data_IF_245624191550
#
_entry.id   IF_245624191550
#
_cell.length_a   1.000
_cell.length_b   1.000
_cell.length_c   1.000
_cell.angle_alpha   90.00
_cell.angle_beta   90.00
_cell.angle_gamma   90.00
#
_symmetry.space_group_name_H-M   'P 1'
#
loop_
_entity.id
_entity.type
_entity.pdbx_description
1 polymer ?
#
# COMPACT_ATOMS: atom_id res chain seq x y z
N UNK A 1 -18.03 24.80 -12.77
CA UNK A 1 -19.19 23.77 -13.32
C UNK A 1 -20.16 23.46 -12.35
N UNK A 2 -20.04 22.52 -11.13
CA UNK A 2 -20.52 21.94 -10.18
C UNK A 2 -21.38 23.72 -9.23
N UNK A 3 -20.29 24.34 -8.92
CA UNK A 3 -20.63 25.32 -8.23
C UNK A 3 -21.77 26.05 -9.11
N UNK A 4 -21.40 26.50 -10.07
CA UNK A 4 -21.94 27.32 -11.09
C UNK A 4 -23.65 26.87 -11.43
N UNK A 5 -23.41 25.46 -11.68
CA UNK A 5 -25.09 24.73 -12.28
C UNK A 5 -25.43 24.28 -11.42
N UNK A 6 -25.20 23.93 -9.89
CA UNK A 6 -25.96 22.68 -8.65
C UNK A 6 -25.79 24.07 -7.47
N UNK A 7 -25.05 24.97 -7.68
CA UNK A 7 -25.07 25.67 -6.05
C UNK A 7 -23.83 25.12 -5.24
N UNK A 8 -23.17 24.25 -5.87
CA UNK A 8 -22.51 23.05 -4.91
C UNK A 8 -21.07 23.68 -4.21
N UNK A 9 -20.54 24.20 -3.38
CA UNK A 9 -19.42 25.14 -3.33
C UNK A 9 -18.22 24.26 -3.13
N UNK A 10 -17.28 24.45 -3.60
CA UNK A 10 -16.06 23.16 -3.65
C UNK A 10 -15.76 23.26 -2.50
N UNK A 11 -15.67 23.52 -1.42
CA UNK A 11 -15.33 23.48 0.05
C UNK A 11 -16.28 21.78 0.63
N UNK A 12 -17.59 21.81 -0.37
CA UNK A 12 -18.47 20.86 0.04
C UNK A 12 -18.28 19.19 -0.92
N UNK A 13 -17.08 19.43 -1.63
CA UNK A 13 -16.74 18.75 -2.77
C UNK A 13 -15.75 18.08 -2.18
N UNK A 14 -16.02 16.38 -2.23
CA UNK A 14 -14.90 15.28 -1.55
C UNK A 14 -15.15 14.15 -3.39
N UNK A 15 -13.25 14.04 -3.68
CA UNK A 15 -12.99 13.20 -4.67
C UNK A 15 -12.36 12.51 -4.37
N UNK A 16 -12.33 11.52 -4.00
CA UNK A 16 -12.02 9.68 -3.65
C UNK A 16 -11.72 9.15 -4.95
N UNK A 17 -10.09 8.58 -4.88
CA UNK A 17 -9.74 7.77 -6.16
C UNK A 17 -9.72 5.88 -5.53
N UNK A 18 -10.20 4.97 -6.51
CA UNK A 18 -10.01 3.90 -5.45
C UNK A 18 -8.20 3.30 -5.52
N UNK A 19 -7.56 4.27 -6.38
CA UNK A 19 -6.07 3.95 -6.69
C UNK A 19 -5.54 2.57 -7.54
N UNK A 20 -6.59 2.20 -8.39
CA UNK A 20 -6.46 1.25 -9.20
C UNK A 20 -5.11 1.33 -9.94
N UNK A 21 -4.10 0.19 -10.66
CA UNK A 21 -3.39 -0.09 -11.24
C UNK A 21 -3.57 -0.72 -12.34
N UNK A 22 -3.81 0.36 -13.18
CA UNK A 22 -4.31 -0.82 -14.54
C UNK A 22 -3.83 -0.75 -15.95
N UNK A 23 -3.45 -1.29 -16.54
CA UNK A 23 -3.09 -1.52 -18.33
C UNK A 23 -2.13 0.15 -18.64
N UNK A 24 -1.06 0.86 -18.05
CA UNK A 24 -0.38 1.41 -18.76
C UNK A 24 -0.88 3.24 -17.87
N UNK A 25 -1.21 3.18 -16.91
CA UNK A 25 -1.15 4.50 -16.99
C UNK A 25 -2.56 5.30 -17.78
N UNK A 26 -3.65 5.00 -18.63
CA UNK A 26 -4.24 5.39 -19.48
C UNK A 26 -5.33 5.67 -18.52
N UNK A 27 -5.31 7.35 -18.40
CA UNK A 27 -6.46 8.14 -18.17
C UNK A 27 -7.57 8.20 -19.42
N UNK A 28 -8.91 7.65 -19.66
CA UNK A 28 -9.26 8.09 -20.22
C UNK A 28 -9.58 9.70 -20.44
N UNK A 29 -9.61 10.71 -21.41
CA UNK A 29 -9.10 12.31 -21.55
C UNK A 29 -10.61 12.53 -21.24
N UNK A 30 -11.76 11.79 -21.17
CA UNK A 30 -12.99 12.04 -20.57
C UNK A 30 -13.21 12.25 -19.43
N UNK A 31 -12.66 11.97 -18.47
CA UNK A 31 -13.04 11.49 -16.87
C UNK A 31 -13.01 12.78 -16.35
N UNK A 32 -13.03 13.75 -16.41
CA UNK A 32 -13.67 14.64 -16.09
C UNK A 32 -15.11 15.21 -16.38
N UNK A 33 -15.23 15.17 -17.43
CA UNK A 33 -16.84 15.37 -17.74
C UNK A 33 -17.85 14.11 -17.67
N UNK A 34 -17.20 12.40 -17.25
CA UNK A 34 -17.84 11.84 -16.60
C UNK A 34 -18.33 12.24 -15.25
N UNK A 35 -16.87 12.30 -14.65
CA UNK A 35 -17.06 12.76 -13.43
C UNK A 35 -18.46 13.88 -13.24
N UNK A 36 -18.89 14.65 -13.66
CA UNK A 36 -19.24 15.80 -13.51
C UNK A 36 -20.65 15.36 -14.12
N UNK A 37 -20.94 14.46 -14.90
CA UNK A 37 -22.34 14.14 -15.38
C UNK A 37 -22.44 13.22 -14.45
N UNK A 38 -21.96 12.23 -13.56
CA UNK A 38 -22.07 10.96 -12.42
C UNK A 38 -23.34 12.14 -11.11
N UNK A 39 -22.36 13.44 -11.03
CA UNK A 39 -22.53 14.33 -9.83
C UNK A 39 -24.02 14.91 -10.17
N UNK A 40 -24.07 15.04 -11.87
CA UNK A 40 -25.40 15.90 -12.33
C UNK A 40 -26.74 14.96 -12.12
N UNK A 41 -26.08 13.74 -12.56
CA UNK A 41 -26.95 12.39 -12.44
C UNK A 41 -27.68 12.06 -10.82
N UNK A 42 -26.83 12.28 -9.76
CA UNK A 42 -27.14 12.13 -8.42
C UNK A 42 -27.78 13.18 -8.03
N UNK A 43 -27.40 14.51 -8.16
CA UNK A 43 -28.27 15.54 -7.80
C UNK A 43 -29.98 15.31 -8.53
N UNK A 44 -30.26 15.26 -9.66
CA UNK A 44 -31.40 15.13 -10.23
C UNK A 44 -32.22 14.02 -10.05
N UNK A 45 -31.70 13.05 -8.93
CA UNK A 45 -31.89 11.81 -8.46
C UNK A 45 -31.99 11.81 -7.08
N UNK A 46 -32.12 12.86 -6.48
CA UNK A 46 -31.62 13.05 -4.98
C UNK A 46 -33.40 12.61 -4.52
N UNK A 47 -33.43 12.02 -3.39
CA UNK A 47 -34.48 11.57 -2.38
C UNK A 47 -34.49 11.14 -1.01
N UNK A 48 -35.85 11.34 -0.14
CA UNK A 48 -35.42 11.33 1.45
C UNK A 48 -34.65 10.10 2.03
N UNK A 49 -33.69 9.62 2.64
CA UNK A 49 -32.91 8.67 3.09
C UNK A 49 -33.02 8.51 4.81
N UNK A 50 -32.79 7.11 5.44
CA UNK A 50 -32.28 7.25 6.87
C UNK A 50 -31.07 6.87 6.75
N UNK A 51 -30.36 6.94 7.59
CA UNK A 51 -28.71 6.69 7.91
C UNK A 51 -28.48 5.71 8.77
N UNK A 52 -27.57 4.47 8.41
CA UNK A 52 -27.07 3.74 9.26
C UNK A 52 -25.61 3.77 8.97
N UNK A 53 -24.93 3.35 10.28
CA UNK A 53 -23.62 3.48 9.75
C UNK A 53 -23.01 2.58 11.03
N UNK A 54 -21.67 1.50 10.88
CA UNK A 54 -21.34 0.68 11.53
C UNK A 54 -19.73 0.50 11.01
N UNK A 55 -19.27 -1.10 11.37
CA UNK A 55 -18.38 -1.46 10.90
C UNK A 55 -18.38 -2.84 10.84
N UNK A 56 -17.40 -3.22 9.54
CA UNK A 56 -17.08 -4.70 9.43
C UNK A 56 -15.93 -5.00 9.59
N UNK A 57 -15.45 -6.23 9.38
CA UNK A 57 -13.89 -6.30 9.52
C UNK A 57 -13.48 -7.42 8.26
N UNK A 58 -12.20 -7.63 7.64
CA UNK A 58 -11.43 -8.30 6.50
C UNK A 58 -10.33 -8.21 6.67
N UNK A 59 -9.08 -8.97 7.18
CA UNK A 59 -8.40 -9.28 7.46
C UNK A 59 -7.29 -10.13 6.49
N UNK A 60 -8.14 -10.79 5.92
CA UNK A 60 -7.57 -12.33 5.02
C UNK A 60 -6.73 -11.68 3.61
N UNK A 61 -7.19 -10.65 3.25
CA UNK A 61 -6.90 -9.76 2.06
C UNK A 61 -5.57 -8.94 1.44
N UNK A 62 -5.72 -8.10 3.16
CA UNK A 62 -4.66 -7.66 3.25
C UNK A 62 -3.15 -8.11 3.84
N UNK A 63 -1.93 -7.50 3.98
CA UNK A 63 -0.73 -6.95 4.63
C UNK A 63 -0.08 -6.18 4.89
N UNK A 64 0.56 -5.47 5.95
CA UNK A 64 1.83 -4.39 5.40
C UNK A 64 2.89 -4.69 4.46
N UNK A 65 2.93 -4.17 3.72
CA UNK A 65 4.33 -4.37 2.79
C UNK A 65 5.35 -3.70 2.99
N UNK A 66 5.99 -3.03 4.43
CA UNK A 66 6.63 -2.63 4.73
C UNK A 66 7.03 -3.57 5.86
N UNK A 67 8.01 -4.59 5.82
CA UNK A 67 9.18 -5.33 6.42
C UNK A 67 10.12 -4.21 7.68
N UNK A 68 10.01 -5.30 9.11
CA UNK A 68 11.26 -4.86 9.82
C UNK A 68 12.28 -5.39 9.64
N UNK A 69 13.65 -4.71 9.52
CA UNK A 69 14.87 -5.29 9.62
C UNK A 69 15.83 -5.59 10.69
N UNK A 70 16.68 -6.96 10.90
CA UNK A 70 17.61 -6.66 11.89
C UNK A 70 18.79 -5.28 11.79
N UNK A 71 18.87 -4.76 10.92
CA UNK A 71 19.91 -3.83 10.67
C UNK A 71 19.03 -2.45 11.23
N UNK A 72 17.41 -2.28 11.36
CA UNK A 72 17.06 -1.04 11.91
C UNK A 72 16.56 -0.54 10.62
N UNK A 73 16.67 -1.17 9.54
CA UNK A 73 16.12 -0.57 8.14
C UNK A 73 14.89 -1.04 7.93
N UNK A 74 14.24 -0.97 7.11
CA UNK A 74 12.86 -1.50 6.35
C UNK A 74 12.99 -2.11 4.94
N UNK A 75 12.08 -2.54 4.66
CA UNK A 75 11.78 -2.89 3.19
C UNK A 75 10.25 -2.83 2.68
N UNK A 76 10.53 -2.75 1.36
CA UNK A 76 8.76 -2.49 0.79
C UNK A 76 8.82 -4.16 -0.19
N UNK A 77 7.94 -4.67 0.26
CA UNK A 77 7.25 -5.86 -0.93
C UNK A 77 6.84 -5.04 -2.13
N UNK A 78 7.86 -5.26 -3.14
CA UNK A 78 7.10 -4.66 -4.39
C UNK A 78 7.35 -5.84 -5.79
N UNK A 79 6.65 -5.60 -6.79
CA UNK A 79 7.41 -6.56 -7.97
C UNK A 79 8.65 -5.71 -8.53
N UNK A 80 9.20 -4.52 -8.29
CA UNK A 80 10.11 -4.20 -8.40
C UNK A 80 11.80 -5.09 -8.02
N UNK A 81 11.36 -5.19 -6.94
CA UNK A 81 12.61 -5.68 -6.16
C UNK A 81 12.38 -7.27 -5.55
N UNK A 82 13.61 -7.83 -5.09
CA UNK A 82 13.64 -9.26 -4.54
C UNK A 82 12.94 -8.98 -3.18
N UNK A 83 12.28 -10.30 -2.67
CA UNK A 83 12.39 -9.85 -0.92
C UNK A 83 13.68 -10.07 -0.63
N UNK A 84 13.59 -9.33 0.79
CA UNK A 84 15.19 -9.55 1.60
C UNK A 84 15.21 -10.89 2.11
N UNK A 85 16.36 -11.56 2.37
CA UNK A 85 16.73 -12.75 2.86
C UNK A 85 15.77 -12.80 4.44
N UNK A 86 15.09 -14.26 4.66
CA UNK A 86 14.35 -14.66 5.40
C UNK A 86 14.38 -14.33 7.06
N UNK A 87 16.30 -14.73 7.00
CA UNK A 87 16.95 -14.60 8.63
C UNK A 87 16.99 -12.70 8.53
N UNK A 88 17.08 -11.69 7.91
CA UNK A 88 16.60 -10.48 8.08
C UNK A 88 15.91 -9.86 8.30
N UNK A 89 14.34 -10.18 8.27
CA UNK A 89 13.24 -9.82 8.50
C UNK A 89 13.10 -10.31 10.25
N UNK A 90 12.85 -8.99 10.82
CA UNK A 90 12.43 -9.35 12.40
C UNK A 90 10.63 -8.77 12.73
N UNK A 91 9.99 -8.51 11.57
CA UNK A 91 8.56 -7.94 11.76
C UNK A 91 7.91 -7.49 10.53
N UNK A 92 6.84 -6.84 10.92
CA UNK A 92 5.86 -6.47 9.59
C UNK A 92 5.13 -5.40 10.45
N UNK A 93 4.90 -4.26 9.20
CA UNK A 93 3.68 -3.47 9.95
C UNK A 93 2.58 -3.94 10.08
N UNK A 94 1.36 -2.51 10.97
CA UNK A 94 0.42 -3.20 11.18
C UNK A 94 -0.75 -2.75 10.01
N UNK A 95 -1.33 -3.33 10.35
CA UNK A 95 -2.44 -3.65 9.17
C UNK A 95 -4.32 -2.91 9.92
N UNK A 96 -5.08 -1.82 9.23
CA UNK A 96 -6.39 -1.43 9.67
C UNK A 96 -7.27 -2.69 8.93
N UNK A 97 -7.70 -3.42 9.61
CA UNK A 97 -8.81 -4.34 8.85
C UNK A 97 -10.24 -4.13 9.23
N UNK A 98 -10.74 -2.84 9.18
CA UNK A 98 -11.68 -2.24 9.81
C UNK A 98 -12.76 -1.93 8.39
N UNK A 99 -13.68 -2.17 8.06
CA UNK A 99 -14.48 -1.54 7.33
C UNK A 99 -15.64 -0.71 7.27
N UNK A 100 -15.23 0.66 7.22
CA UNK A 100 -16.46 1.66 7.38
C UNK A 100 -17.46 1.41 6.72
N UNK A 101 -18.59 1.71 7.09
CA UNK A 101 -20.13 0.93 6.54
C UNK A 101 -20.70 2.78 6.63
N UNK A 102 -21.64 3.03 5.76
CA UNK A 102 -22.57 4.21 5.52
C UNK A 102 -23.53 3.78 4.72
N UNK A 103 -24.33 2.97 5.59
CA UNK A 103 -25.73 3.02 4.38
C UNK A 103 -26.91 3.87 4.55
N UNK A 104 -27.06 3.92 3.53
CA UNK A 104 -28.12 4.94 2.76
C UNK A 104 -29.99 4.25 2.21
N UNK A 105 -30.79 3.96 3.45
CA UNK A 105 -31.78 3.82 3.22
C UNK A 105 -32.87 4.84 2.53
N UNK A 106 -33.95 4.48 1.64
CA UNK A 106 -34.87 4.99 0.88
C UNK A 106 -35.89 4.75 2.04
N UNK A 107 -36.70 5.90 1.85
CA UNK A 107 -37.84 5.71 2.98
C UNK A 107 -38.82 4.76 2.98
N UNK A 108 -38.82 3.69 2.16
CA UNK A 108 -39.71 2.39 1.65
C UNK A 108 -38.86 0.91 1.96
N UNK A 109 -37.53 1.62 3.11
CA UNK A 109 -36.68 0.31 3.89
C UNK A 109 -35.37 -0.45 2.60
N UNK A 110 -35.83 0.15 1.30
CA UNK A 110 -34.52 -0.70 0.15
C UNK A 110 -33.24 0.49 0.16
N UNK A 111 -32.29 -0.11 0.34
CA UNK A 111 -31.11 0.51 -0.43
C UNK A 111 -30.41 0.67 -1.48
N UNK A 112 -30.35 2.54 -0.75
CA UNK A 112 -30.06 3.69 -2.16
C UNK A 112 -28.76 3.66 -2.54
N UNK A 113 -27.69 3.43 -1.34
CA UNK A 113 -26.23 3.39 -1.46
C UNK A 113 -25.82 2.90 -0.17
N UNK A 114 -24.83 1.67 -0.18
CA UNK A 114 -24.00 1.64 0.90
C UNK A 114 -22.30 2.72 0.46
N UNK A 115 -21.96 3.31 1.31
CA UNK A 115 -20.38 3.70 1.38
C UNK A 115 -19.60 2.81 2.09
N UNK A 116 -18.95 2.25 1.70
CA UNK A 116 -17.67 1.34 2.53
C UNK A 116 -16.71 1.82 1.95
N UNK A 117 -15.29 2.01 3.13
CA UNK A 117 -14.33 2.19 3.67
C UNK A 117 -13.58 1.08 3.85
N UNK A 118 -12.08 1.29 3.15
CA UNK A 118 -11.27 -0.30 3.62
C UNK A 118 -9.67 0.51 2.87
N UNK A 119 -8.78 0.53 3.72
CA UNK A 119 -7.40 0.36 3.80
C UNK A 119 -6.16 -0.46 3.09
N UNK A 120 -6.67 -0.92 1.91
CA UNK A 120 -6.16 -1.82 1.13
C UNK A 120 -5.63 -1.56 -0.38
N UNK A 121 -4.27 -1.76 -1.10
CA UNK A 121 -4.07 -1.07 -2.17
C UNK A 121 -4.51 -2.11 -3.02
N UNK A 122 -4.99 -1.55 -4.63
CA UNK A 122 -5.78 -2.36 -5.43
C UNK A 122 -4.67 -2.66 -6.49
N UNK A 123 -3.59 -4.02 -5.84
CA UNK A 123 -2.36 -4.04 -7.10
C UNK A 123 -2.97 -5.59 -7.16
N UNK A 124 -4.09 -6.23 -7.17
CA UNK A 124 -4.08 -7.20 -7.73
C UNK A 124 -4.07 -7.58 -9.02
N UNK A 125 -5.34 -7.00 -9.70
CA UNK A 125 -5.34 -7.10 -11.03
C UNK A 125 -6.03 -8.53 -11.50
N UNK A 126 -6.23 -8.87 -13.01
CA UNK A 126 -6.70 -10.21 -13.41
C UNK A 126 -6.10 -10.92 -14.15
N UNK A 127 -6.24 -12.38 -14.21
CA UNK A 127 -4.89 -12.97 -15.70
C UNK A 127 -5.26 -12.22 -16.67
N UNK A 128 -4.26 -12.33 -16.98
CA UNK A 128 -3.81 -11.82 -18.79
C UNK A 128 -3.79 -10.31 -18.36
N UNK A 129 -3.55 -9.62 -17.14
CA UNK A 129 -3.30 -8.20 -17.32
C UNK A 129 -3.75 -7.16 -18.31
N UNK A 130 -5.51 -7.84 -18.27
CA UNK A 130 -5.97 -6.36 -19.00
C UNK A 130 -6.74 -5.12 -18.07
N UNK A 131 -7.06 -4.03 -18.46
CA UNK A 131 -7.92 -3.24 -17.45
C UNK A 131 -9.46 -3.67 -16.64
N UNK A 132 -8.97 -3.58 -15.56
CA UNK A 132 -9.90 -4.07 -14.13
C UNK A 132 -10.25 -2.87 -13.19
N UNK A 133 -11.29 -2.58 -12.71
CA UNK A 133 -11.42 -1.93 -11.17
C UNK A 133 -11.18 -2.81 -9.79
N UNK A 134 -9.96 -3.48 -10.25
CA UNK A 134 -9.43 -4.40 -9.32
C UNK A 134 -10.56 -5.20 -7.67
N UNK A 135 -10.06 -5.34 -7.11
CA UNK A 135 -11.02 -5.77 -5.83
C UNK A 135 -12.31 -4.85 -5.10
N UNK A 136 -11.78 -3.80 -4.96
CA UNK A 136 -12.57 -2.22 -5.20
C UNK A 136 -14.08 -2.93 -6.00
N UNK A 137 -14.04 -2.65 -7.29
CA UNK A 137 -14.65 -2.95 -8.17
C UNK A 137 -15.51 -4.31 -8.05
N UNK A 138 -14.87 -5.63 -7.83
CA UNK A 138 -15.20 -6.72 -7.48
C UNK A 138 -16.38 -6.87 -6.36
N UNK A 139 -16.01 -6.20 -5.55
CA UNK A 139 -16.26 -5.83 -3.68
C UNK A 139 -18.08 -5.25 -4.66
N UNK A 140 -17.70 -4.20 -4.95
CA UNK A 140 -19.01 -3.22 -5.73
C UNK A 140 -19.84 -3.58 -6.17
N UNK A 141 -19.37 -4.53 -7.20
CA UNK A 141 -20.59 -5.21 -7.98
C UNK A 141 -21.13 -6.26 -6.92
N UNK A 142 -20.48 -7.10 -6.20
CA UNK A 142 -20.88 -8.18 -5.88
C UNK A 142 -21.96 -7.56 -4.52
N UNK A 143 -21.90 -6.60 -3.80
CA UNK A 143 -22.40 -5.79 -3.06
C UNK A 143 -23.80 -4.90 -3.93
N UNK A 144 -23.61 -4.74 -4.86
CA UNK A 144 -24.64 -4.34 -5.81
C UNK A 144 -26.11 -5.46 -6.09
N UNK A 145 -25.75 -6.22 -6.48
CA UNK A 145 -25.74 -7.65 -6.74
C UNK A 145 -27.13 -7.80 -6.02
N UNK A 146 -26.18 -8.33 -4.65
CA UNK A 146 -27.27 -8.67 -2.93
C UNK A 146 -27.87 -7.74 -2.54
N UNK A 147 -27.66 -6.65 -2.80
CA UNK A 147 -29.33 -5.58 -2.39
C UNK A 147 -30.31 -5.27 -3.37
N UNK A 148 -30.03 -5.44 -4.60
CA UNK A 148 -30.45 -5.45 -5.65
C UNK A 148 -31.16 -3.97 -5.90
N UNK A 149 -32.26 -3.91 -5.68
CA UNK A 149 -33.34 -2.32 -6.54
C UNK A 149 -32.52 -1.26 -6.83
N UNK A 150 -31.33 -1.32 -8.09
CA UNK A 150 -30.35 -0.30 -7.95
C UNK A 150 -29.61 0.63 -6.82
N UNK A 151 -29.89 -0.40 -5.64
CA UNK A 151 -28.80 -0.03 -4.84
C UNK A 151 -26.99 0.08 -5.61
N UNK A 152 -26.44 1.35 -4.96
CA UNK A 152 -25.25 1.75 -5.51
C UNK A 152 -23.98 1.59 -4.35
N UNK A 153 -22.87 0.74 -4.99
CA UNK A 153 -21.84 0.73 -3.84
C UNK A 153 -20.81 1.22 -4.25
N UNK A 154 -20.18 2.17 -3.30
CA UNK A 154 -19.00 3.48 -3.57
C UNK A 154 -17.84 2.97 -2.51
N UNK A 155 -16.73 2.43 -3.10
CA UNK A 155 -15.59 2.37 -2.13
C UNK A 155 -15.45 3.49 -1.87
N UNK A 156 -14.89 3.71 -0.58
CA UNK A 156 -13.60 4.80 -0.31
C UNK A 156 -12.01 4.38 0.12
N UNK A 157 -11.44 4.77 -0.93
CA UNK A 157 -9.91 4.30 -0.15
C UNK A 157 -9.58 4.50 1.08
N UNK A 158 -8.83 3.90 2.00
CA UNK A 158 -8.12 4.07 3.04
C UNK A 158 -6.98 4.68 3.05
N UNK A 159 -6.26 5.14 4.09
CA UNK A 159 -4.82 5.22 4.66
C UNK A 159 -4.22 3.62 4.16
N UNK A 160 -3.87 3.30 3.26
CA UNK A 160 -3.09 2.24 2.24
C UNK A 160 -1.44 2.02 1.54
N UNK A 161 -1.08 3.34 2.42
CA UNK A 161 -0.14 3.71 1.43
C UNK A 161 1.19 2.65 2.02
N UNK A 162 1.19 1.93 3.10
CA UNK A 162 2.09 0.67 3.13
C UNK A 162 1.11 -0.65 3.38
N UNK A 163 0.11 -0.53 2.90
CA UNK A 163 -0.65 -1.76 2.69
C UNK A 163 -0.30 -2.54 0.94
N UNK A 164 -0.26 -4.21 1.04
CA UNK A 164 -0.69 -4.54 -0.32
C UNK A 164 -1.79 -5.73 -0.01
N UNK A 165 -2.37 -6.33 -1.30
CA UNK A 165 -2.92 -7.57 -1.14
C UNK A 165 -2.09 -8.62 -0.63
N UNK A 166 -2.60 -9.90 -0.13
CA UNK A 166 -1.89 -10.95 0.49
C UNK A 166 -1.30 -11.36 -1.37
N UNK A 167 -0.53 -11.94 -0.97
CA UNK A 167 -0.23 -12.94 -2.10
C UNK A 167 0.27 -12.16 -3.39
N UNK A 168 0.88 -10.60 -3.29
CA UNK A 168 0.89 -10.04 -3.98
C UNK A 168 2.40 -10.37 -5.16
N UNK A 169 3.52 -10.79 -4.47
CA UNK A 169 4.46 -11.76 -5.20
C UNK A 169 4.09 -13.14 -5.28
N UNK A 170 3.14 -13.77 -5.18
CA UNK A 170 2.79 -15.01 -5.48
C UNK A 170 3.30 -15.72 -6.85
N UNK A 171 3.53 -16.74 -7.50
CA UNK A 171 4.25 -16.65 -8.37
C UNK A 171 4.06 -18.21 -9.54
N UNK A 172 3.29 -18.74 -8.55
CA UNK A 172 2.68 -20.42 -8.08
C UNK A 172 1.13 -20.20 -8.88
N UNK A 173 0.30 -19.53 -8.92
CA UNK A 173 -1.13 -19.30 -8.91
C UNK A 173 -0.76 -17.81 -9.64
N UNK A 174 -2.30 -17.59 -10.67
CA UNK A 174 -2.67 -16.46 -11.37
C UNK A 174 -3.29 -15.25 -10.19
N UNK A 175 -3.13 -13.88 -10.83
CA UNK A 175 -3.89 -13.11 -9.85
C UNK A 175 -4.89 -13.06 -10.28
N UNK A 176 -5.85 -12.87 -8.84
CA UNK A 176 -7.32 -12.68 -9.00
C UNK A 176 -7.59 -11.72 -8.04
N UNK A 177 -7.89 -10.73 -8.75
CA UNK A 177 -8.54 -9.31 -8.06
C UNK A 177 -10.31 -10.23 -7.26
N UNK A 178 -11.06 -10.63 -8.28
CA UNK A 178 -11.83 -11.07 -7.95
C UNK A 178 -12.81 -11.97 -6.83
N UNK A 179 -11.69 -12.89 -6.48
CA UNK A 179 -11.47 -13.67 -5.26
C UNK A 179 -11.39 -12.61 -3.96
N UNK A 180 -10.57 -11.94 -4.42
CA UNK A 180 -10.35 -10.65 -2.39
C UNK A 180 -11.39 -9.52 -3.02
N UNK A 181 -12.11 -9.35 -3.79
CA UNK A 181 -12.94 -8.26 -3.93
C UNK A 181 -14.51 -9.36 -3.32
N UNK A 182 -14.67 -10.34 -3.85
CA UNK A 182 -15.56 -11.31 -3.47
C UNK A 182 -15.80 -11.64 -1.84
N UNK A 183 -14.53 -11.69 -1.29
CA UNK A 183 -13.99 -12.10 0.08
C UNK A 183 -14.61 -10.48 1.14
N UNK A 184 -14.44 -9.58 0.61
CA UNK A 184 -14.47 -7.74 1.37
C UNK A 184 -16.07 -8.05 0.81
N UNK A 185 -16.62 -8.07 -0.31
CA UNK A 185 -18.05 -7.88 -0.86
C UNK A 185 -18.88 -8.12 0.85
N UNK A 186 -18.13 -9.85 0.79
CA UNK A 186 -19.20 -10.72 1.74
C UNK A 186 -19.04 -10.25 3.37
N UNK A 187 -17.91 -10.02 3.66
CA UNK A 187 -17.74 -9.18 4.77
C UNK A 187 -18.22 -7.65 5.33
N UNK A 188 -18.56 -6.99 3.90
CA UNK A 188 -19.30 -5.68 3.92
C UNK A 188 -20.65 -6.40 4.01
N UNK A 189 -20.93 -7.46 2.98
CA UNK A 189 -22.51 -7.48 3.51
C UNK A 189 -23.00 -8.10 4.88
N UNK A 190 -22.15 -8.75 5.42
CA UNK A 190 -22.18 -9.33 6.54
C UNK A 190 -22.69 -8.39 8.19
N UNK A 191 -21.62 -7.97 7.48
CA UNK A 191 -21.66 -6.13 8.44
C UNK A 191 -22.83 -5.39 8.56
N UNK A 192 -23.22 -5.19 7.24
CA UNK A 192 -24.58 -4.95 6.64
C UNK A 192 -25.68 -4.73 7.21
N UNK A 193 -25.95 -6.21 7.37
CA UNK A 193 -26.95 -6.96 8.29
C UNK A 193 -27.44 -6.48 9.70
N UNK A 194 -26.10 -6.30 10.61
CA UNK A 194 -26.25 -6.13 11.97
C UNK A 194 -26.40 -4.74 12.05
N UNK A 195 -26.16 -3.55 10.57
CA UNK A 195 -26.36 -2.18 10.82
C UNK A 195 -28.04 -2.03 11.33
N UNK A 196 -28.28 -1.18 12.53
CA UNK A 196 -29.60 -0.97 12.41
C UNK A 196 -29.96 0.08 11.82
N UNK A 197 -31.68 0.12 11.47
CA UNK A 197 -32.20 0.72 10.36
C UNK A 197 -32.32 2.22 11.38
N UNK A 198 -30.98 3.41 11.02
CA UNK A 198 -31.57 4.59 11.93
C UNK A 198 -32.30 5.76 11.07
N UNK A 199 -31.82 7.23 11.45
CA UNK A 199 -32.83 7.87 10.89
C UNK A 199 -32.34 8.88 10.15
N UNK A 200 -33.00 10.12 9.90
CA UNK A 200 -32.34 11.43 9.35
C UNK A 200 -30.68 11.74 10.67
N UNK A 201 -29.56 12.27 9.73
CA UNK A 201 -28.67 12.44 10.87
C UNK A 201 -27.92 13.73 10.22
N UNK A 202 -27.18 14.44 10.80
CA UNK A 202 -26.54 15.71 10.93
C UNK A 202 -25.89 15.67 9.20
N UNK A 203 -25.58 16.46 8.53
CA UNK A 203 -24.68 17.06 7.79
C UNK A 203 -23.67 18.02 7.85
N UNK A 204 -22.46 17.68 8.36
CA UNK A 204 -21.37 18.73 8.11
C UNK A 204 -20.16 18.64 7.82
N UNK A 205 -20.04 19.61 6.99
CA UNK A 205 -18.22 19.23 6.32
C UNK A 205 -17.66 20.83 6.87
N UNK A 206 -16.20 20.04 7.35
CA UNK A 206 -15.12 21.08 7.46
C UNK A 206 -14.01 20.89 6.28
N UNK A 207 -13.50 22.22 5.68
CA UNK A 207 -12.57 22.06 4.80
C UNK A 207 -11.40 23.09 5.18
N UNK A 208 -10.05 23.01 5.48
CA UNK A 208 -9.06 23.55 5.62
C UNK A 208 -7.73 23.48 4.51
N UNK A 209 -7.56 24.18 4.56
CA UNK A 209 -5.64 23.96 3.73
C UNK A 209 -4.66 23.87 4.87
N UNK A 210 -3.93 23.57 4.56
CA UNK A 210 -2.11 23.13 6.17
C UNK A 210 -1.04 23.44 5.02
N UNK A 211 -0.41 24.05 6.01
CA UNK A 211 1.02 23.91 5.14
C UNK A 211 1.66 23.15 5.46
N UNK A 212 2.46 21.94 4.86
CA UNK A 212 3.23 20.76 5.43
C UNK A 212 4.60 21.20 5.31
N UNK A 213 5.80 20.95 6.12
CA UNK A 213 7.17 20.94 5.66
C UNK A 213 7.61 19.93 4.49
N UNK A 214 8.38 20.46 3.50
CA UNK A 214 8.99 19.45 2.43
C UNK A 214 10.41 19.08 3.08
N UNK A 215 10.65 18.10 2.66
CA UNK A 215 12.36 17.41 2.91
C UNK A 215 13.20 18.55 2.23
N UNK A 216 14.17 18.66 3.39
CA UNK A 216 15.82 19.24 3.47
C UNK A 216 16.66 17.95 3.12
N UNK A 217 16.52 16.42 3.95
CA UNK A 217 17.27 15.64 4.35
C UNK A 217 17.83 15.04 2.44
N UNK A 218 17.10 14.97 1.82
CA UNK A 218 17.65 14.26 0.86
C UNK A 218 18.82 14.14 0.20
N UNK A 219 19.74 15.70 -0.17
CA UNK A 219 20.87 15.34 -0.28
C UNK A 219 21.77 14.62 0.40
N UNK A 220 21.72 14.25 1.85
CA UNK A 220 22.19 13.76 3.15
C UNK A 220 22.06 12.37 2.31
N UNK A 221 21.01 12.20 2.34
CA UNK A 221 20.27 10.42 1.74
C UNK A 221 20.85 9.83 1.15
N UNK A 222 20.77 10.74 -0.27
CA UNK A 222 21.71 10.22 -1.82
C UNK A 222 23.36 10.22 -1.27
N UNK A 223 24.09 11.09 -0.43
CA UNK A 223 25.12 11.05 -0.16
C UNK A 223 25.51 9.67 0.63
N UNK A 224 24.57 9.31 1.65
CA UNK A 224 24.69 7.82 1.97
C UNK A 224 24.37 6.67 1.11
N UNK A 225 23.69 6.56 0.35
CA UNK A 225 23.44 5.72 -0.93
C UNK A 225 24.42 5.65 -1.55
N UNK A 226 24.93 6.65 -2.19
CA UNK A 226 26.17 6.47 -3.24
C UNK A 226 27.82 5.90 -2.20
N UNK A 227 27.69 6.14 -0.93
CA UNK A 227 28.73 5.58 0.24
C UNK A 227 28.52 4.18 0.01
N UNK A 228 27.03 3.70 0.53
CA UNK A 228 27.01 1.95 0.32
C UNK A 228 26.99 1.48 -0.80
N UNK A 229 26.51 2.32 -1.93
CA UNK A 229 26.46 1.95 -3.17
C UNK A 229 28.08 1.58 -3.83
N UNK A 230 29.07 2.80 -3.58
CA UNK A 230 30.88 2.16 -3.72
C UNK A 230 31.32 1.18 -3.38
N UNK A 231 30.53 0.85 -1.34
CA UNK A 231 31.24 -0.46 -0.64
C UNK A 231 30.95 -1.66 -1.25
N UNK A 232 29.45 -1.95 -2.00
CA UNK A 232 28.87 -3.01 -2.55
C UNK A 232 29.39 -3.64 -3.49
N UNK A 233 30.01 -2.33 -4.36
CA UNK A 233 30.68 -2.06 -5.91
C UNK A 233 31.96 -2.61 -5.30
N UNK A 234 32.90 -2.34 -4.29
CA UNK A 234 33.93 -2.74 -3.83
C UNK A 234 33.87 -4.11 -3.26
N UNK A 235 33.09 -5.07 -2.91
CA UNK A 235 32.45 -6.26 -2.09
C UNK A 235 32.56 -7.34 -3.45
N UNK A 236 32.42 -7.09 -4.39
CA UNK A 236 32.31 -8.16 -5.47
C UNK A 236 33.78 -8.12 -5.54
N UNK A 237 33.24 -10.03 -5.83
CA UNK A 237 34.91 -10.46 -6.15
C UNK A 237 34.36 -11.98 -7.08
N UNK A 238 35.51 -12.07 -8.22
CA UNK A 238 35.35 -12.66 -9.06
C UNK A 238 35.10 -14.09 -8.48
N UNK A 239 34.93 -15.30 -9.16
CA UNK A 239 33.98 -16.60 -8.62
C UNK A 239 34.47 -17.37 -9.88
N UNK A 240 34.35 -18.96 -9.56
CA UNK A 240 34.65 -19.89 -10.80
C UNK A 240 33.30 -20.67 -11.26
N UNK A 241 32.06 -20.02 -10.75
CA UNK A 241 31.11 -20.38 -11.09
C UNK A 241 29.78 -19.55 -11.71
N UNK A 242 29.29 -19.53 -12.69
CA UNK A 242 28.63 -18.69 -13.18
C UNK A 242 27.36 -19.72 -13.15
N UNK A 243 26.16 -18.64 -14.03
CA UNK A 243 25.16 -19.51 -13.58
C UNK A 243 24.59 -21.00 -14.03
N UNK A 244 25.08 -21.04 -15.13
CA UNK A 244 24.87 -22.39 -15.64
C UNK A 244 25.56 -23.82 -15.06
N UNK A 245 26.66 -23.03 -14.19
CA UNK A 245 27.35 -24.30 -13.35
C UNK A 245 26.69 -24.49 -11.63
N UNK A 246 26.30 -22.69 -11.24
CA UNK A 246 25.88 -22.37 -10.14
C UNK A 246 24.48 -23.56 -9.53
N UNK A 247 23.68 -23.50 -10.56
CA UNK A 247 22.12 -23.19 -10.45
C UNK A 247 22.28 -25.51 -10.20
N UNK A 248 23.07 -26.16 -11.12
CA UNK A 248 23.16 -27.69 -10.84
C UNK A 248 23.81 -28.12 -9.11
N UNK A 249 24.83 -27.21 -9.21
CA UNK A 249 25.49 -27.33 -8.11
C UNK A 249 25.34 -27.28 -6.62
N UNK A 250 24.60 -25.71 -6.49
CA UNK A 250 23.31 -25.55 -5.55
C UNK A 250 22.69 -26.35 -5.13
N UNK A 251 21.95 -26.86 -6.01
CA UNK A 251 20.65 -28.06 -5.66
C UNK A 251 21.03 -28.98 -5.42
N UNK A 252 22.39 -29.59 -6.01
CA UNK A 252 23.07 -30.96 -5.70
C UNK A 252 23.30 -30.62 -3.94
N UNK A 253 23.76 -29.60 -3.34
CA UNK A 253 24.21 -29.54 -2.70
C UNK A 253 23.48 -29.48 -1.31
N UNK A 254 22.48 -28.72 -1.97
CA UNK A 254 20.92 -28.80 -0.89
C UNK A 254 20.25 -30.34 -0.95
N UNK A 255 20.44 -31.04 -1.58
CA UNK A 255 19.94 -32.45 -1.23
C UNK A 255 20.21 -33.57 -0.50
N UNK A 256 21.79 -33.51 0.03
CA UNK A 256 22.43 -34.02 0.36
C UNK A 256 23.79 -32.96 1.38
N UNK A 257 23.57 -33.42 2.53
CA UNK A 257 24.35 -32.13 3.35
C UNK A 257 25.96 -33.14 3.53
N UNK A 258 25.80 -34.06 3.96
CA UNK A 258 27.31 -35.45 4.27
C UNK A 258 27.67 -35.93 2.92
N UNK A 259 27.12 -35.97 1.94
CA UNK A 259 27.64 -36.33 0.68
C UNK A 259 26.81 -35.80 -0.22
N UNK A 260 27.41 -34.65 -0.87
CA UNK A 260 27.16 -34.31 -1.96
C UNK A 260 27.59 -34.36 -2.97
N UNK A 261 28.94 -34.74 -3.09
CA UNK A 261 29.41 -34.62 -4.20
C UNK A 261 28.97 -35.95 -5.42
N UNK A 262 29.02 -37.16 -4.20
CA UNK A 262 29.08 -38.69 -4.30
C UNK A 262 28.00 -38.97 -3.49
N UNK A 263 27.86 -40.59 -3.60
CA UNK A 263 27.21 -41.48 -2.56
C UNK A 263 28.47 -41.73 -1.54
N UNK A 264 28.13 -42.03 -0.54
CA UNK A 264 28.85 -42.50 0.93
C UNK A 264 29.87 -43.34 0.40
N UNK A 265 29.85 -44.30 0.11
CA UNK A 265 31.04 -45.69 0.09
C UNK A 265 32.04 -45.11 -0.99
N UNK A 266 31.69 -43.91 -1.57
CA UNK A 266 33.08 -43.48 -2.33
C UNK A 266 34.28 -42.60 -1.11
N UNK A 267 33.57 -41.67 -0.06
CA UNK A 267 33.69 -40.67 0.73
C UNK A 267 34.74 -42.01 2.02
N UNK A 268 33.77 -42.97 2.10
CA UNK A 268 34.48 -44.10 2.84
C UNK A 268 35.80 -44.87 2.26
N UNK A 269 35.87 -44.92 1.14
CA UNK A 269 36.34 -45.50 -0.04
C UNK A 269 37.67 -44.47 0.03
N UNK A 270 37.85 -43.32 -0.60
CA UNK A 270 38.80 -42.27 -0.47
C UNK A 270 39.07 -42.14 1.34
N UNK A 271 38.67 -42.03 2.52
CA UNK A 271 38.99 -41.91 4.10
C UNK A 271 40.23 -43.57 4.15
N UNK A 272 39.68 -44.73 3.67
CA UNK A 272 40.37 -45.78 3.69
C UNK A 272 41.52 -46.16 2.78
N UNK A 273 41.39 -44.97 1.91
CA UNK A 273 43.11 -45.09 1.12
C UNK A 273 43.93 -43.91 1.32
N UNK A 274 43.54 -43.40 2.78
CA UNK A 274 44.43 -42.29 3.12
C UNK A 274 44.49 -41.00 2.01
N UNK A 275 43.03 -40.74 1.60
CA UNK A 275 42.82 -40.03 0.68
C UNK A 275 41.64 -38.72 1.14
N UNK A 276 41.51 -37.44 1.21
CA UNK A 276 40.55 -36.58 0.86
C UNK A 276 39.93 -36.03 -0.35
N UNK A 277 39.61 -36.32 -1.11
CA UNK A 277 39.96 -35.99 -2.54
C UNK A 277 37.63 -35.26 -2.44
N UNK A 278 36.57 -35.99 -2.32
CA UNK A 278 35.73 -35.49 -2.29
C UNK A 278 35.56 -34.87 -1.15
N UNK A 279 36.06 -34.53 0.11
CA UNK A 279 35.96 -33.71 1.18
C UNK A 279 36.61 -32.27 0.38
N UNK A 280 37.69 -32.53 0.05
CA UNK A 280 38.55 -30.95 -0.57
C UNK A 280 37.68 -30.40 -1.41
N UNK A 281 37.05 -31.44 -2.45
CA UNK A 281 36.06 -30.79 -3.67
C UNK A 281 34.81 -30.13 -3.13
N UNK A 282 34.03 -30.69 -1.91
CA UNK A 282 32.87 -30.23 -1.10
C UNK A 282 32.92 -28.94 -0.70
N UNK A 283 34.49 -28.98 0.14
CA UNK A 283 35.10 -27.81 1.06
C UNK A 283 34.96 -26.57 -0.24
N UNK A 284 35.41 -26.87 -1.57
CA UNK A 284 35.96 -25.94 -2.69
C UNK A 284 34.48 -25.59 -3.01
N UNK A 285 33.36 -26.49 -3.13
CA UNK A 285 32.15 -26.01 -3.71
C UNK A 285 31.49 -25.66 -2.95
N UNK A 286 31.50 -25.94 -1.85
CA UNK A 286 30.51 -24.68 -1.12
C UNK A 286 31.37 -23.47 -1.11
N UNK A 287 32.39 -23.41 -0.43
CA UNK A 287 33.26 -22.04 -1.34
C UNK A 287 32.49 -21.26 -2.10
N UNK A 288 32.27 -21.85 -3.17
CA UNK A 288 32.33 -21.23 -4.47
C UNK A 288 31.08 -20.73 -4.81
N UNK A 289 29.82 -21.73 -3.92
CA UNK A 289 28.56 -21.28 -4.10
C UNK A 289 28.42 -19.98 -3.33
N UNK A 290 29.26 -20.21 -2.13
CA UNK A 290 28.96 -19.28 -0.97
C UNK A 290 29.52 -17.68 -1.93
N UNK A 291 30.50 -17.80 -2.53
CA UNK A 291 31.12 -16.32 -2.67
C UNK A 291 29.81 -16.33 -4.33
N UNK A 292 29.65 -16.66 -4.84
CA UNK A 292 28.50 -16.37 -6.13
C UNK A 292 27.20 -16.27 -5.47
N UNK A 293 26.43 -16.48 -4.36
CA UNK A 293 25.48 -16.33 -3.41
C UNK A 293 25.82 -14.80 -3.11
N UNK A 294 27.48 -14.85 -2.25
CA UNK A 294 27.29 -12.87 -1.51
C UNK A 294 27.33 -11.76 -2.83
N UNK A 295 28.10 -12.10 -4.28
CA UNK A 295 27.66 -11.26 -5.31
C UNK A 295 26.56 -11.25 -5.64
N UNK A 296 25.26 -12.19 -5.69
CA UNK A 296 24.14 -12.12 -6.06
C UNK A 296 23.58 -11.22 -5.16
N UNK A 297 23.18 -11.45 -3.97
CA UNK A 297 22.98 -10.36 -2.63
C UNK A 297 23.49 -9.23 -2.75
N UNK A 298 24.44 -9.04 -3.07
CA UNK A 298 25.54 -7.37 -3.73
C UNK A 298 24.84 -6.59 -4.85
N UNK A 299 24.21 -7.68 -5.34
CA UNK A 299 23.68 -7.25 -6.91
C UNK A 299 22.42 -6.72 -6.69
N UNK A 300 21.55 -7.28 -5.80
CA UNK A 300 19.84 -7.28 -5.28
C UNK A 300 20.10 -6.26 -4.55
N UNK A 301 20.88 -5.55 -3.58
CA UNK A 301 21.42 -4.75 -3.08
C UNK A 301 21.37 -3.61 -3.69
N UNK A 302 22.48 -3.49 -4.49
CA UNK A 302 22.58 -2.59 -5.62
C UNK A 302 21.50 -2.41 -6.31
N UNK A 303 20.25 -3.19 -6.79
CA UNK A 303 19.30 -2.70 -7.96
C UNK A 303 18.70 -2.14 -6.75
N UNK A 304 18.31 -2.24 -5.86
CA UNK A 304 17.66 -1.73 -4.59
C UNK A 304 17.86 0.09 -4.73
N UNK A 305 19.18 0.44 -4.39
CA UNK A 305 19.65 1.37 -3.75
C UNK A 305 19.72 2.33 -5.25
N UNK A 306 19.73 1.68 -6.47
CA UNK A 306 19.98 2.45 -7.82
C UNK A 306 18.11 2.82 -7.38
N UNK A 307 17.39 2.09 -7.59
CA UNK A 307 15.90 2.35 -7.40
C UNK A 307 15.61 3.77 -6.49
N UNK A 308 16.54 3.69 -4.95
CA UNK A 308 16.03 4.85 -3.99
C UNK A 308 16.23 5.59 -4.35
N UNK A 309 17.39 5.82 -5.14
CA UNK A 309 18.68 6.73 -5.26
C UNK A 309 17.99 7.81 -6.47
N UNK A 310 17.40 6.89 -7.55
CA UNK A 310 16.34 7.47 -8.51
C UNK A 310 15.35 8.44 -8.26
N UNK A 311 14.72 7.48 -7.54
CA UNK A 311 13.15 8.49 -6.45
C UNK A 311 14.14 9.77 -5.74
N UNK A 312 14.61 9.77 -4.79
CA UNK A 312 15.61 10.79 -3.46
C UNK A 312 15.69 12.05 -4.82
N UNK A 313 16.89 11.72 -5.72
CA UNK A 313 17.25 12.34 -6.82
C UNK A 313 15.86 13.14 -7.49
N UNK A 314 15.03 12.51 -7.85
CA UNK A 314 13.69 13.14 -8.47
C UNK A 314 13.22 14.10 -7.33
N UNK A 315 12.91 13.63 -6.19
CA UNK A 315 12.24 13.98 -5.17
C UNK A 315 12.95 15.44 -4.62
N UNK A 316 14.05 15.70 -5.04
CA UNK A 316 14.93 16.57 -4.53
C UNK A 316 14.61 17.57 -5.69
N UNK A 317 14.79 17.52 -7.09
CA UNK A 317 15.31 18.16 -8.13
C UNK A 317 13.18 19.34 -7.77
N UNK A 318 12.30 18.42 -7.64
CA UNK A 318 10.79 18.62 -7.67
C UNK A 318 10.96 19.88 -6.22
N UNK A 319 11.61 18.87 -5.52
CA UNK A 319 12.06 20.69 -3.61
C UNK A 319 12.37 21.79 -4.45
N UNK A 320 13.69 21.59 -5.38
CA UNK A 320 14.59 22.81 -5.58
C UNK A 320 13.76 23.47 -6.66
N UNK A 321 12.66 22.64 -7.66
CA UNK A 321 12.15 23.54 -9.12
C UNK A 321 11.03 23.96 -7.83
N UNK A 322 9.95 23.85 -7.08
CA UNK A 322 8.49 24.67 -5.87
C UNK A 322 9.45 25.63 -5.24
N UNK A 323 10.97 26.00 -4.68
CA UNK A 323 11.41 26.70 -4.44
C UNK A 323 10.82 27.37 -3.31
N UNK A 324 10.09 26.53 -2.48
CA UNK A 324 9.15 26.66 -1.33
C UNK A 324 9.35 25.97 -0.45
N UNK A 325 9.22 26.21 0.93
CA UNK A 325 9.97 25.00 2.05
C UNK A 325 8.32 24.52 2.67
N UNK A 326 7.69 24.96 2.33
CA UNK A 326 6.55 24.62 2.42
C UNK A 326 5.48 23.48 1.65
N UNK A 327 4.21 22.78 1.35
CA UNK A 327 3.54 22.16 0.19
C UNK A 327 2.05 22.72 1.00
N UNK A 328 1.22 23.40 0.35
CA UNK A 328 0.12 22.89 0.98
C UNK A 328 -0.99 22.35 0.27
N UNK A 329 -1.69 21.87 1.35
CA UNK A 329 -2.54 20.34 1.18
C UNK A 329 -4.22 21.18 1.87
N UNK A 330 -4.85 20.40 0.71
CA UNK A 330 -6.78 20.63 1.51
C UNK A 330 -6.87 19.01 2.17
N UNK A 331 -7.20 19.56 3.52
CA UNK A 331 -7.81 18.32 4.88
C UNK A 331 -9.46 18.46 4.57
N UNK A 332 -10.28 17.52 4.57
CA UNK A 332 -11.50 17.52 4.95
C UNK A 332 -11.96 16.71 6.09
N UNK A 333 -13.10 17.16 6.59
CA UNK A 333 -13.52 16.45 7.53
C UNK A 333 -15.83 16.32 8.02
N UNK A 334 -15.63 15.33 7.16
CA UNK A 334 -16.87 14.93 6.85
C UNK A 334 -18.13 14.25 7.51
N UNK A 335 -18.66 14.98 8.28
CA UNK A 335 -19.57 14.06 9.19
C UNK A 335 -21.30 14.06 8.49
N UNK A 336 -21.51 12.29 8.25
CA UNK A 336 -22.71 11.94 7.27
C UNK A 336 -23.15 11.19 8.82
N UNK A 337 -24.39 11.93 9.73
CA UNK A 337 -24.78 11.07 10.57
C UNK A 337 -23.95 10.78 11.64
N UNK A 338 -23.77 9.27 11.95
CA UNK A 338 -22.63 9.27 12.90
C UNK A 338 -21.30 8.94 12.18
N UNK A 339 -21.14 8.53 10.81
CA UNK A 339 -20.23 8.47 10.19
C UNK A 339 -19.34 9.70 9.98
N UNK A 340 -18.58 9.75 10.24
CA UNK A 340 -16.94 10.65 10.03
C UNK A 340 -15.55 10.36 9.34
N UNK A 341 -15.71 10.96 8.57
CA UNK A 341 -14.15 10.49 7.78
C UNK A 341 -13.07 11.89 7.53
N UNK A 342 -12.25 11.64 7.39
CA UNK A 342 -11.01 12.52 7.47
C UNK A 342 -10.10 12.00 6.22
N UNK A 343 -9.67 13.25 5.47
CA UNK A 343 -9.22 13.10 4.20
C UNK A 343 -8.09 13.49 4.16
N UNK A 344 -6.55 12.97 3.30
CA UNK A 344 -5.70 13.24 2.83
C UNK A 344 -5.26 13.38 1.92
N UNK A 345 -4.09 13.98 0.42
CA UNK A 345 -4.29 14.04 -0.82
C UNK A 345 -3.02 13.39 -1.44
N UNK A 346 -2.91 12.31 -0.40
CA UNK A 346 -1.61 11.22 -0.18
C UNK A 346 -1.92 9.83 -0.29
N UNK A 347 -0.81 8.94 -0.60
CA UNK A 347 -0.96 7.68 0.15
C UNK A 347 -0.17 7.38 1.42
N UNK A 348 -1.19 7.85 2.56
CA UNK A 348 -0.68 7.66 3.36
C UNK A 348 -0.44 6.26 4.43
N UNK A 349 0.32 6.09 5.49
CA UNK A 349 0.85 4.74 6.06
C UNK A 349 -0.36 4.82 6.88
N UNK A 350 -0.76 3.40 6.69
CA UNK A 350 -2.01 2.91 7.93
C UNK A 350 -1.96 3.29 9.05
N UNK A 351 -0.89 3.27 9.78
CA UNK A 351 -0.95 3.75 11.30
C UNK A 351 -1.41 4.94 11.40
N UNK A 352 -1.16 6.41 10.76
CA UNK A 352 -1.62 7.23 10.81
C UNK A 352 -3.50 7.32 10.95
N UNK A 353 -3.86 6.45 10.09
CA UNK A 353 -5.36 6.08 10.28
C UNK A 353 -5.56 5.52 12.03
N UNK A 354 -5.08 4.59 12.37
CA UNK A 354 -5.17 3.79 13.18
C UNK A 354 -4.91 5.32 14.56
N UNK A 355 -4.06 6.08 14.43
CA UNK A 355 -3.72 7.11 15.17
C UNK A 355 -5.11 7.90 15.14
N UNK A 356 -5.33 8.71 14.15
CA UNK A 356 -6.14 9.23 14.52
C UNK A 356 -8.00 8.72 14.47
N UNK A 357 -8.10 7.31 14.25
CA UNK A 357 -9.04 6.61 14.83
C UNK A 357 -9.09 6.55 16.42
N UNK A 358 -7.60 6.31 17.18
CA UNK A 358 -7.94 6.28 18.36
C UNK A 358 -7.91 7.55 19.17
N UNK A 359 -7.35 8.70 18.33
CA UNK A 359 -7.84 10.07 19.05
C UNK A 359 -9.16 10.93 18.85
N UNK A 360 -9.71 9.85 18.07
CA UNK A 360 -10.96 11.16 17.40
C UNK A 360 -12.17 10.49 18.54
N UNK A 361 -12.74 11.71 19.20
CA UNK A 361 -14.61 11.59 19.83
C UNK A 361 -15.28 11.00 19.61
N UNK A 362 -15.46 10.57 18.04
CA UNK A 362 -16.72 9.35 17.25
C UNK A 362 -15.97 8.57 17.29
N UNK A 363 -17.12 7.48 17.71
CA UNK A 363 -16.66 6.04 17.31
C UNK A 363 -16.44 5.38 15.77
N UNK A 364 -17.25 5.95 14.79
CA UNK A 364 -17.30 5.69 13.26
C UNK A 364 -16.29 7.06 12.32
N UNK A 365 -15.06 7.30 12.89
CA UNK A 365 -14.32 8.05 12.35
C UNK A 365 -13.52 6.92 11.78
N UNK A 366 -13.32 7.13 10.23
CA UNK A 366 -12.69 6.74 9.04
C UNK A 366 -11.60 7.67 8.12
N UNK A 367 -10.76 6.74 7.93
CA UNK A 367 -9.46 7.53 7.39
C UNK A 367 -9.76 7.96 5.51
N UNK A 368 -9.98 8.64 4.73
CA UNK A 368 -9.35 8.17 3.31
C UNK A 368 -8.16 9.38 2.74
N UNK A 369 -7.51 8.20 2.13
CA UNK A 369 -6.41 9.32 1.62
C UNK A 369 -6.79 9.22 0.14
N UNK A 370 -5.80 9.78 -1.01
CA UNK A 370 -5.93 9.80 -2.43
C UNK A 370 -7.49 10.20 -2.49
N UNK A 371 -7.11 11.85 -2.19
CA UNK A 371 -8.82 12.63 -2.31
C UNK A 371 -8.20 14.39 -2.11
N UNK A 372 -8.84 14.63 -3.06
CA UNK A 372 -9.23 16.05 -3.41
C UNK A 372 -7.03 16.54 -3.93
N UNK A 373 -6.37 15.65 -4.25
CA UNK A 373 -5.36 15.92 -4.26
C UNK A 373 -4.08 14.88 -4.47
N UNK A 374 -3.04 14.84 -4.78
CA UNK A 374 -2.50 13.92 -4.63
C UNK A 374 -0.61 14.53 -5.00
N UNK A 375 -0.16 13.98 -3.12
CA UNK A 375 1.56 13.99 -3.60
C UNK A 375 1.96 13.39 -3.03
N UNK A 376 1.82 12.20 -3.87
CA UNK A 376 3.05 10.80 -3.29
C UNK A 376 2.41 10.66 -1.93
N UNK A 377 3.79 9.33 -1.39
CA UNK A 377 4.12 9.18 0.08
C UNK A 377 3.71 9.90 0.72
N UNK A 378 2.88 9.54 1.70
CA UNK A 378 2.92 10.62 3.47
C UNK A 378 3.25 9.40 4.46
N UNK A 379 4.65 8.67 4.59
CA UNK A 379 4.94 7.73 5.76
C UNK A 379 5.00 8.47 6.97
N UNK A 380 4.93 7.61 8.24
CA UNK A 380 5.15 8.20 9.43
C UNK A 380 6.44 8.80 9.94
N UNK A 381 6.56 9.44 10.72
CA UNK A 381 7.69 10.36 11.02
C UNK A 381 9.05 9.37 11.54
N UNK A 382 8.43 7.91 11.84
CA UNK A 382 9.10 7.05 12.27
C UNK A 382 9.80 5.82 10.80
N UNK A 383 9.01 6.01 9.97
CA UNK A 383 9.52 5.15 8.54
C UNK A 383 10.45 6.25 7.78
N UNK A 384 10.29 7.69 8.08
CA UNK A 384 11.74 8.13 7.14
C UNK A 384 13.01 7.60 7.65
N UNK A 385 13.11 6.62 8.35
CA UNK A 385 14.58 5.91 8.70
C UNK A 385 14.69 4.67 8.27
N UNK A 386 13.69 4.37 7.31
CA UNK A 386 13.48 2.66 6.80
C UNK A 386 14.00 2.43 5.22
N UNK A 387 14.63 3.66 4.53
CA UNK A 387 15.09 3.40 3.10
C UNK A 387 13.93 2.43 2.17
N UNK A 388 12.86 2.65 2.69
CA UNK A 388 11.47 1.70 1.94
C UNK A 388 11.32 2.60 0.97
N UNK A 389 10.38 2.38 -0.28
CA UNK A 389 9.70 2.70 -1.34
C UNK A 389 8.96 3.74 -0.77
N UNK A 390 8.32 3.96 -0.08
CA UNK A 390 7.06 5.22 0.52
C UNK A 390 7.98 6.19 0.77
N UNK A 391 9.02 6.22 1.86
CA UNK A 391 9.80 7.03 2.36
C UNK A 391 11.33 7.49 1.27
N UNK A 392 11.40 7.14 0.24
CA UNK A 392 11.76 7.27 -0.75
C UNK A 392 11.03 8.34 -1.68
N UNK A 393 9.86 8.11 -1.74
CA UNK A 393 8.92 8.48 -2.51
C UNK A 393 7.89 9.48 -2.34
N UNK A 394 8.83 10.62 -0.65
CA UNK A 394 8.05 11.47 -0.09
C UNK A 394 8.68 12.92 -0.27
N UNK A 395 7.63 13.32 -0.41
CA UNK A 395 7.83 15.37 -0.51
C UNK A 395 7.86 15.95 0.94
N UNK A 396 7.51 15.23 1.70
CA UNK A 396 6.74 15.84 3.51
C UNK A 396 7.81 15.39 4.40
N UNK A 397 8.73 16.56 5.09
CA UNK A 397 9.48 15.84 5.99
C UNK A 397 8.77 15.28 7.62
N UNK A 398 9.05 15.03 8.03
CA UNK A 398 8.81 13.95 9.20
C UNK A 398 7.57 14.79 10.24
N UNK A 399 7.85 16.27 10.11
CA UNK A 399 6.67 16.58 11.19
C UNK A 399 5.56 16.97 10.58
N UNK A 400 5.38 16.46 9.09
CA UNK A 400 3.83 16.50 8.59
C UNK A 400 3.11 15.09 9.24
N UNK A 401 3.02 14.59 9.84
CA UNK A 401 2.45 13.55 10.33
C UNK A 401 1.90 14.12 11.88
N UNK A 402 2.45 15.18 12.84
CA UNK A 402 2.40 15.54 13.95
C UNK A 402 1.13 17.32 13.52
N UNK A 403 1.85 17.71 12.66
CA UNK A 403 1.00 19.09 12.07
C UNK A 403 -0.84 18.26 11.77
N UNK A 404 -0.84 17.35 10.92
CA UNK A 404 -1.50 16.89 10.16
C UNK A 404 -2.54 16.15 11.74
N UNK A 405 -1.96 15.19 12.67
CA UNK A 405 -2.97 14.51 13.30
C UNK A 405 -3.57 15.73 14.72
N UNK A 406 -2.65 16.48 14.81
CA UNK A 406 -3.06 17.80 15.88
C UNK A 406 -4.26 18.46 14.53
N UNK A 407 -4.06 19.09 13.52
CA UNK A 407 -4.89 19.62 13.00
C UNK A 407 -6.79 18.62 13.10
N UNK A 408 -6.29 17.80 12.50
CA UNK A 408 -7.19 16.62 12.73
C UNK A 408 -8.09 16.61 13.84
N UNK A 409 -7.26 16.37 14.76
CA UNK A 409 -7.84 16.72 16.18
C UNK A 409 -8.61 17.73 16.54
N UNK A 410 -8.38 18.90 16.22
CA UNK A 410 -9.00 20.33 16.38
C UNK A 410 -9.93 20.06 15.16
N UNK A 411 -10.48 19.31 13.97
CA UNK A 411 -11.87 19.18 12.90
C UNK A 411 -12.41 18.36 13.57
N UNK A 412 -12.02 17.44 14.04
CA UNK A 412 -12.89 15.99 14.65
C UNK A 412 -14.06 17.14 16.28
N UNK A 413 -12.97 18.21 16.88
CA UNK A 413 -13.71 18.25 18.18
C UNK A 413 -14.37 19.59 17.67
N UNK A 414 -14.70 20.03 16.33
CA UNK A 414 -15.50 20.67 15.81
C UNK A 414 -16.78 20.29 15.10
N UNK A 415 -16.55 18.96 14.54
CA UNK A 415 -17.57 18.11 13.95
C UNK A 415 -18.89 17.52 15.11
#
# INVERSE_FOLDING_TARGET
>A
QIQEELNIEAANILINTTHVHGAGYLVCEDVETRTIQAVKKAWQNMVPVNIGVGTGYEDRIMENRRLKLKNGKEWTIRHANPLPPEEEVVGIGPVDPEIGILRLDRKNGKTLAVVFNFACHPYQGIPGKTMTADFPGFASKLIEENLGDGATAIFIQGFAGDISTVLYKDVNSPRDAELLGNMLGISTLEALNEIPAGKAGDLNVITEIIKLPRRTDLPERIDSLKTEEARLLQSLRGTSLNLKTFIPLYIKYNLSDEYPSYYSHRYLHDEMMGRNDLENLDTENRRNIDKYLRNIYAMERLARIQENMFFLEKFNELNMAAGEETIDVEIQAMRIGNFVLITFPAEVSVQVGLNIKKISPHEFTFAAGYTNGYIHYAPTAEQFEGEAYEDSNCLLAPEWQEIYEKKVSEMLKKL
#
